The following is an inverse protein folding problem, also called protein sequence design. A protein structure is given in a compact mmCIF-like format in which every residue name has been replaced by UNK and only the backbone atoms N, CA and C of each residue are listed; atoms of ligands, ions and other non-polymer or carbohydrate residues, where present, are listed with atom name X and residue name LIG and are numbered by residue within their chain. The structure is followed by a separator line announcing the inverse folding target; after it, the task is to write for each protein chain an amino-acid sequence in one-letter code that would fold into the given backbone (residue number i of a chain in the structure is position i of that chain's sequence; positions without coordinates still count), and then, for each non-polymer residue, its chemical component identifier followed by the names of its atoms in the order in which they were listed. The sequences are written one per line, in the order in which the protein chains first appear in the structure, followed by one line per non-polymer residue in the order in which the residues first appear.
data_IF_432512898932
#
_entry.id   IF_432512898932
#
_cell.length_a   1.000
_cell.length_b   1.000
_cell.length_c   1.000
_cell.angle_alpha   90.00
_cell.angle_beta   90.00
_cell.angle_gamma   90.00
#
_symmetry.space_group_name_H-M   'P 1'
#
loop_
_entity.id
_entity.type
_entity.pdbx_description
1 polymer ?
#
# COMPACT_ATOMS: atom_id res chain seq x y z
N UNK A 1 17.04 14.50 -7.04
CA UNK A 1 15.54 13.41 -7.30
C UNK A 1 15.28 12.57 -8.32
N UNK A 2 15.56 11.37 -8.21
CA UNK A 2 15.00 10.12 -9.42
C UNK A 2 14.15 10.64 -10.22
N UNK A 3 13.75 10.61 -11.54
CA UNK A 3 12.49 10.66 -12.08
C UNK A 3 11.70 9.88 -11.17
N UNK A 4 10.75 9.79 -11.12
CA UNK A 4 9.57 8.90 -10.72
C UNK A 4 9.26 8.16 -12.55
N UNK A 5 8.93 6.74 -12.08
CA UNK A 5 8.43 6.15 -13.30
C UNK A 5 6.94 6.16 -13.65
N UNK A 6 6.60 6.62 -14.49
CA UNK A 6 4.96 6.57 -14.58
C UNK A 6 4.83 5.83 -15.68
N UNK A 7 3.59 4.70 -15.08
CA UNK A 7 3.00 3.40 -16.53
C UNK A 7 1.47 3.84 -16.89
N UNK A 8 1.30 4.27 -17.96
CA UNK A 8 -0.44 4.68 -18.23
C UNK A 8 -0.59 2.96 -18.71
N UNK A 9 -2.36 3.09 -17.63
CA UNK A 9 -2.64 1.48 -18.03
C UNK A 9 -4.22 1.56 -18.10
N UNK A 10 -4.73 2.59 -18.41
CA UNK A 10 -5.99 2.39 -18.45
C UNK A 10 -6.93 1.59 -19.73
N UNK A 11 -5.87 0.87 -20.77
CA UNK A 11 -6.42 0.06 -21.63
C UNK A 11 -5.45 -1.30 -20.97
N UNK A 12 -5.08 -1.32 -20.02
CA UNK A 12 -4.47 -2.60 -19.22
C UNK A 12 -3.09 -3.17 -20.06
N UNK A 13 -2.91 -2.43 -21.56
CA UNK A 13 -1.52 -3.06 -21.71
C UNK A 13 -0.32 -3.44 -20.89
N UNK A 14 -0.15 -2.02 -20.17
CA UNK A 14 1.14 -2.10 -19.66
C UNK A 14 0.61 -2.40 -17.96
N UNK A 15 -0.21 -3.16 -17.80
CA UNK A 15 -0.80 -3.11 -16.36
C UNK A 15 0.36 -4.45 -15.30
N UNK A 16 0.65 -4.93 -16.08
CA UNK A 16 1.35 -6.36 -15.51
C UNK A 16 3.09 -5.97 -15.03
N UNK A 17 3.62 -4.95 -16.17
CA UNK A 17 4.72 -4.42 -16.07
C UNK A 17 4.53 -3.46 -15.05
N UNK A 18 3.48 -2.48 -14.48
CA UNK A 18 3.45 -1.71 -13.83
C UNK A 18 3.93 -2.22 -12.61
N UNK A 19 2.57 -3.32 -12.54
CA UNK A 19 2.51 -3.93 -11.40
C UNK A 19 3.74 -4.18 -10.64
N UNK A 20 4.71 -5.17 -11.81
CA UNK A 20 5.94 -5.57 -11.05
C UNK A 20 6.96 -4.45 -10.93
N UNK A 21 6.78 -3.50 -11.60
CA UNK A 21 7.86 -2.23 -11.33
C UNK A 21 7.19 -1.77 -10.25
N UNK A 22 6.27 -1.78 -9.87
CA UNK A 22 5.67 -1.37 -8.47
C UNK A 22 6.04 -2.41 -7.16
N UNK A 23 6.09 -3.06 -7.21
CA UNK A 23 6.26 -4.26 -6.34
C UNK A 23 7.99 -4.25 -6.04
N UNK A 24 8.21 -4.09 -7.42
CA UNK A 24 10.31 -4.02 -7.16
C UNK A 24 10.77 -2.58 -6.71
N UNK A 25 9.90 -1.61 -6.90
CA UNK A 25 10.01 -0.51 -5.91
C UNK A 25 10.27 -0.36 -4.88
N UNK A 26 8.69 -0.76 -4.29
CA UNK A 26 8.11 -0.90 -3.15
C UNK A 26 9.44 -2.03 -1.78
N UNK A 27 9.88 -2.87 -2.51
CA UNK A 27 10.96 -3.91 -2.24
C UNK A 27 12.58 -2.91 -1.55
N UNK A 28 12.59 -2.64 -2.81
CA UNK A 28 13.82 -1.81 -2.49
C UNK A 28 13.24 -0.29 -1.30
N UNK A 29 12.31 -0.33 -0.50
CA UNK A 29 11.75 0.91 0.33
C UNK A 29 11.18 2.25 -0.81
N UNK A 30 11.04 2.43 -1.68
CA UNK A 30 10.37 2.79 -2.19
C UNK A 30 8.59 3.40 -1.97
N UNK A 31 8.25 4.10 -2.64
CA UNK A 31 6.86 4.22 -2.72
C UNK A 31 6.58 4.34 -4.10
N UNK A 32 5.01 4.24 -3.71
CA UNK A 32 4.49 3.82 -5.26
C UNK A 32 3.02 4.58 -5.17
N UNK A 33 2.53 5.66 -6.10
CA UNK A 33 1.06 5.99 -6.28
C UNK A 33 0.84 4.91 -7.19
N UNK A 34 -0.65 4.41 -6.39
CA UNK A 34 -1.74 3.60 -7.17
C UNK A 34 -3.31 4.32 -7.26
N UNK A 35 -3.72 3.93 -7.92
CA UNK A 35 -5.24 4.15 -7.87
C UNK A 35 -5.71 3.16 -6.86
N UNK A 36 -7.59 3.81 -6.63
CA UNK A 36 -7.74 2.62 -5.63
C UNK A 36 -9.78 2.91 -5.89
N UNK A 37 -10.65 2.19 -5.44
CA UNK A 37 -11.90 2.48 -6.48
C UNK A 37 -12.80 3.87 -6.49
N UNK A 38 -11.77 4.79 -5.19
CA UNK A 38 -12.49 6.30 -4.70
C UNK A 38 -10.95 6.96 -4.84
N UNK A 39 -10.00 6.97 -5.15
CA UNK A 39 -8.76 7.88 -4.42
C UNK A 39 -7.49 7.25 -4.92
N UNK A 40 -6.50 8.11 -5.28
CA UNK A 40 -5.27 7.54 -5.65
C UNK A 40 -4.30 7.71 -3.95
N UNK A 41 -3.39 6.39 -3.49
CA UNK A 41 -3.04 6.34 -2.83
C UNK A 41 -1.42 6.23 -2.99
N UNK A 42 -1.14 6.69 -1.73
CA UNK A 42 0.75 6.70 -1.76
C UNK A 42 0.91 6.08 -1.17
N UNK A 43 1.46 4.77 -1.08
CA UNK A 43 1.84 3.58 -0.60
C UNK A 43 3.44 3.21 -0.57
N UNK A 44 3.81 2.49 0.66
CA UNK A 44 4.78 1.50 0.34
C UNK A 44 4.88 0.07 0.86
N UNK A 45 6.06 -0.81 1.13
CA UNK A 45 6.07 -1.71 1.69
C UNK A 45 5.62 -1.53 3.32
N UNK A 46 4.61 -1.89 4.11
CA UNK A 46 4.19 -2.00 5.33
C UNK A 46 4.99 -2.41 6.51
N UNK A 47 6.24 -3.38 5.83
CA UNK A 47 7.24 -3.92 6.82
C UNK A 47 8.26 -3.57 6.30
N UNK A 48 8.47 -2.61 5.36
CA UNK A 48 10.11 -1.43 5.38
C UNK A 48 10.27 -0.74 6.52
N UNK A 49 10.80 -0.49 6.90
CA UNK A 49 11.05 0.27 8.09
C UNK A 49 11.32 1.74 7.24
N UNK A 50 12.25 1.61 6.38
CA UNK A 50 12.35 2.67 4.79
C UNK A 50 11.55 3.46 4.20
N UNK A 51 10.73 2.57 3.96
CA UNK A 51 9.37 2.88 3.35
C UNK A 51 8.50 3.70 4.11
N UNK A 52 8.25 3.06 5.24
CA UNK A 52 7.53 3.63 6.72
C UNK A 52 7.66 4.70 6.36
N UNK A 53 9.01 4.87 7.08
CA UNK A 53 9.10 6.68 7.51
C UNK A 53 9.39 7.21 6.30
N UNK A 54 9.72 6.89 5.09
CA UNK A 54 9.79 7.71 3.73
C UNK A 54 8.10 7.93 3.24
N UNK A 55 7.22 7.05 3.65
CA UNK A 55 5.77 7.62 3.44
C UNK A 55 5.38 8.41 4.45
N UNK A 56 5.38 8.46 5.73
CA UNK A 56 5.65 9.56 6.82
C UNK A 56 5.67 10.98 6.62
N UNK A 57 7.20 10.92 6.07
CA UNK A 57 7.76 12.19 5.44
C UNK A 57 7.01 12.84 3.85
N UNK A 58 6.23 11.66 3.29
CA UNK A 58 5.45 12.22 2.16
C UNK A 58 4.77 13.02 2.39
N UNK A 59 3.46 11.95 3.35
CA UNK A 59 2.41 12.17 3.86
C UNK A 59 2.56 13.72 5.24
N UNK A 60 3.78 14.02 5.50
CA UNK A 60 3.58 14.89 6.40
C UNK A 60 2.99 14.93 7.73
N UNK A 61 2.95 13.56 8.39
CA UNK A 61 2.41 13.28 9.39
C UNK A 61 3.47 12.89 10.21
N UNK A 62 3.60 13.05 11.69
CA UNK A 62 4.00 12.39 12.83
C UNK A 62 4.17 11.06 12.97
N UNK A 63 5.58 10.62 13.27
CA UNK A 63 5.46 9.25 13.75
C UNK A 63 4.70 8.43 14.68
N UNK A 64 3.54 9.28 15.72
CA UNK A 64 2.71 8.90 16.58
C UNK A 64 1.66 8.40 15.82
N UNK A 65 1.20 8.58 14.55
CA UNK A 65 0.09 8.70 13.82
C UNK A 65 0.31 7.48 13.18
N UNK A 66 -0.97 6.56 13.40
CA UNK A 66 -1.15 4.79 12.81
C UNK A 66 -1.08 5.01 10.93
N UNK A 67 -0.25 4.56 10.65
CA UNK A 67 -0.70 4.19 9.07
C UNK A 67 -1.56 3.37 9.08
N UNK A 68 -2.63 3.16 7.74
CA UNK A 68 -3.15 2.50 7.04
C UNK A 68 -2.45 1.53 6.71
N UNK A 69 -3.20 0.21 6.77
CA UNK A 69 -2.44 -1.10 5.74
C UNK A 69 -3.53 -1.22 4.67
N UNK A 70 -3.08 -1.38 3.36
CA UNK A 70 -3.63 -1.88 2.40
C UNK A 70 -3.81 -3.61 3.03
N UNK A 71 -4.98 -4.21 2.47
CA UNK A 71 -4.76 -5.48 2.47
C UNK A 71 -5.82 -6.40 1.17
N UNK A 72 -5.55 -7.03 0.67
CA UNK A 72 -5.70 -7.67 -0.65
C UNK A 72 -7.24 -8.96 -0.08
N UNK A 73 -7.37 -9.10 1.07
CA UNK A 73 -8.11 -9.89 1.45
C UNK A 73 -8.79 -10.41 3.22
N UNK A 74 -9.75 -10.08 3.89
CA UNK A 74 -10.08 -10.44 4.87
C UNK A 74 -8.85 -11.65 5.99
N UNK A 75 -8.77 -12.45 5.18
CA UNK A 75 -7.78 -13.72 5.22
C UNK A 75 -6.50 -12.94 5.74
N UNK A 76 -5.89 -12.06 5.11
CA UNK A 76 -4.90 -11.53 5.82
C UNK A 76 -4.51 -10.62 6.93
N UNK A 77 -5.49 -9.76 7.54
CA UNK A 77 -6.08 -9.32 8.59
C UNK A 77 -5.62 -10.57 9.83
N UNK A 78 -5.82 -11.56 9.86
CA UNK A 78 -5.99 -12.71 10.60
C UNK A 78 -4.20 -12.59 10.70
N UNK A 79 -3.52 -12.47 9.80
CA UNK A 79 -1.81 -12.53 9.96
C UNK A 79 -1.24 -11.69 9.93
N UNK A 80 -1.91 -10.45 10.34
CA UNK A 80 -1.32 -8.99 11.02
C UNK A 80 -1.66 -8.18 11.98
N UNK A 81 -3.02 -8.75 12.54
CA UNK A 81 -3.14 -7.71 14.01
C UNK A 81 -3.72 -9.10 15.05
N UNK A 82 -2.85 -9.19 15.95
CA UNK A 82 -3.05 -9.46 17.37
C UNK A 82 -4.46 -10.31 17.87
N UNK A 83 -5.45 -9.68 17.60
CA UNK A 83 -6.87 -9.36 17.54
C UNK A 83 -7.56 -9.20 17.01
N UNK A 84 -8.98 -9.71 16.44
CA UNK A 84 -9.61 -9.71 15.24
C UNK A 84 -11.01 -9.33 16.22
N UNK A 85 -11.67 -8.87 16.52
CA UNK A 85 -13.36 -9.06 17.14
C UNK A 85 -14.20 -9.65 16.19
N UNK A 86 -15.48 -10.70 16.94
CA UNK A 86 -16.05 -10.88 15.78
C UNK A 86 -16.89 -10.48 15.22
N UNK A 87 -17.51 -9.51 15.39
CA UNK A 87 -17.67 -8.35 14.66
C UNK A 87 -17.90 -7.51 13.32
N UNK A 88 -16.52 -7.80 13.54
CA UNK A 88 -15.28 -6.76 12.56
C UNK A 88 -15.11 -8.34 11.96
N UNK A 89 -14.88 -9.60 11.67
CA UNK A 89 -14.53 -10.38 10.65
C UNK A 89 -15.97 -10.83 10.23
N UNK A 90 -16.98 -10.47 10.37
CA UNK A 90 -18.51 -10.91 10.16
C UNK A 90 -18.53 -9.59 8.84
N UNK A 91 -18.50 -8.29 9.25
CA UNK A 91 -18.63 -6.71 8.96
C UNK A 91 -17.75 -7.30 7.81
N UNK A 92 -16.68 -7.76 7.55
CA UNK A 92 -15.52 -7.51 6.27
C UNK A 92 -15.86 -8.94 5.34
N UNK A 93 -16.50 -10.02 5.98
CA UNK A 93 -16.97 -10.78 5.18
C UNK A 93 -18.19 -10.86 4.46
N UNK A 94 -19.07 -10.08 4.81
CA UNK A 94 -20.31 -9.44 4.23
C UNK A 94 -20.15 -8.61 3.40
#
# INVERSE_FOLDING_TARGET
MSAGQLWECADGANRETAVRGAVAAMRRGGLVILPTENSYVVAADAFSLRGTALLRRAKMVPESTPLGLLVASPVVVSGVAARVPRVAKKLMEA
#
